data_IF_591278572310
#
_entry.id   IF_591278572310
#
_cell.length_a   1.000
_cell.length_b   1.000
_cell.length_c   1.000
_cell.angle_alpha   90.00
_cell.angle_beta   90.00
_cell.angle_gamma   90.00
#
_symmetry.space_group_name_H-M   'P 1'
#
loop_
_entity.id
_entity.type
_entity.pdbx_description
1 polymer ?
#
# COMPACT_ATOMS: atom_id res chain seq x y z
N UNK A 1 -18.08 -41.98 4.81
CA UNK A 1 -19.35 -42.23 5.67
C UNK A 1 -19.35 -42.86 6.62
N UNK A 2 -18.49 -43.68 6.47
CA UNK A 2 -18.87 -44.51 8.25
C UNK A 2 -17.86 -43.74 9.11
N UNK A 3 -17.20 -43.23 9.04
CA UNK A 3 -16.26 -42.37 9.78
C UNK A 3 -16.62 -41.40 10.41
N UNK A 4 -17.51 -40.76 9.80
CA UNK A 4 -18.55 -39.40 10.33
C UNK A 4 -19.40 -39.84 11.16
N UNK A 5 -20.06 -41.34 10.94
CA UNK A 5 -20.92 -41.68 11.81
C UNK A 5 -20.45 -42.02 13.04
N UNK A 6 -19.93 -42.38 13.35
CA UNK A 6 -18.94 -42.90 14.16
C UNK A 6 -18.67 -42.09 15.02
N UNK A 7 -18.26 -41.01 14.40
CA UNK A 7 -17.83 -39.52 15.41
C UNK A 7 -19.04 -38.56 16.04
N UNK A 8 -20.08 -38.83 15.21
CA UNK A 8 -21.51 -38.44 15.74
C UNK A 8 -21.93 -39.13 17.03
N UNK A 9 -22.17 -40.32 16.66
CA UNK A 9 -22.25 -41.53 17.48
C UNK A 9 -21.36 -41.13 19.10
N UNK A 10 -20.29 -41.17 18.84
CA UNK A 10 -19.23 -40.80 20.42
C UNK A 10 -19.41 -39.42 20.36
N UNK A 11 -20.06 -38.66 19.87
CA UNK A 11 -20.51 -37.38 20.40
C UNK A 11 -21.76 -37.10 21.05
N UNK A 12 -22.77 -37.78 20.52
CA UNK A 12 -24.03 -37.77 21.63
C UNK A 12 -23.19 -39.06 22.57
N UNK A 13 -22.94 -40.28 22.50
CA UNK A 13 -22.91 -40.43 23.57
C UNK A 13 -22.21 -40.06 24.81
N UNK A 14 -21.10 -38.88 24.41
CA UNK A 14 -20.17 -38.25 25.34
C UNK A 14 -21.31 -37.30 25.70
N UNK A 15 -22.46 -36.89 25.68
CA UNK A 15 -23.01 -35.30 25.90
C UNK A 15 -24.22 -35.80 26.79
N UNK A 16 -24.38 -37.31 26.76
CA UNK A 16 -25.87 -37.72 27.09
C UNK A 16 -25.34 -39.14 27.87
N UNK A 17 -24.82 -39.03 28.97
CA UNK A 17 -23.80 -40.29 29.56
C UNK A 17 -24.58 -41.63 29.89
N UNK A 18 -25.82 -40.69 30.10
CA UNK A 18 -27.21 -41.63 30.92
C UNK A 18 -27.79 -42.11 30.02
N UNK A 19 -27.69 -42.07 28.65
CA UNK A 19 -28.95 -42.63 27.31
C UNK A 19 -28.21 -43.70 27.12
N UNK A 20 -29.23 -45.51 26.80
CA UNK A 20 -28.33 -46.19 26.10
C UNK A 20 -27.43 -45.87 24.72
N UNK A 21 -26.78 -46.69 24.06
CA UNK A 21 -26.05 -46.25 23.29
C UNK A 21 -26.84 -46.74 21.78
N UNK A 22 -27.57 -47.69 22.28
CA UNK A 22 -28.56 -48.65 21.22
C UNK A 22 -29.95 -47.35 20.77
N UNK A 23 -30.14 -46.46 21.75
CA UNK A 23 -31.00 -45.35 21.61
C UNK A 23 -30.36 -44.16 20.79
N UNK A 24 -29.02 -44.00 21.31
CA UNK A 24 -28.62 -42.70 20.48
C UNK A 24 -28.13 -43.08 18.68
N UNK A 25 -27.99 -44.49 18.62
CA UNK A 25 -27.64 -44.79 17.12
C UNK A 25 -29.26 -44.85 16.25
N UNK A 26 -30.53 -44.98 17.48
CA UNK A 26 -31.58 -45.20 16.42
C UNK A 26 -32.05 -43.93 16.10
N UNK A 27 -31.83 -43.26 16.85
CA UNK A 27 -32.82 -41.31 16.93
C UNK A 27 -31.49 -40.93 15.62
N UNK A 28 -30.47 -41.10 16.09
CA UNK A 28 -29.37 -40.20 14.83
C UNK A 28 -29.80 -40.70 13.08
N UNK A 29 -29.94 -42.21 13.37
CA UNK A 29 -31.15 -43.10 11.98
C UNK A 29 -31.94 -42.24 11.68
N UNK A 30 -33.35 -42.25 11.92
CA UNK A 30 -34.11 -41.51 12.18
C UNK A 30 -34.33 -40.48 11.47
N UNK A 31 -33.05 -39.16 11.94
CA UNK A 31 -32.51 -37.98 11.50
C UNK A 31 -31.63 -38.03 10.55
N UNK A 32 -31.28 -39.02 10.08
CA UNK A 32 -30.69 -38.88 8.94
C UNK A 32 -29.11 -38.19 8.89
N UNK A 33 -28.81 -38.53 10.32
CA UNK A 33 -27.39 -38.25 10.76
C UNK A 33 -27.30 -36.73 10.82
N UNK A 34 -28.38 -36.02 11.19
CA UNK A 34 -28.53 -34.75 11.47
C UNK A 34 -28.19 -34.48 13.09
N UNK A 35 -27.36 -34.57 13.71
CA UNK A 35 -26.58 -34.24 15.21
C UNK A 35 -27.80 -33.21 16.27
N UNK A 36 -27.96 -31.52 16.11
CA UNK A 36 -28.55 -30.92 16.48
C UNK A 36 -29.95 -31.13 15.93
N UNK A 37 -30.72 -31.91 15.41
CA UNK A 37 -32.30 -32.56 15.63
C UNK A 37 -32.18 -33.72 16.78
N UNK A 38 -31.06 -34.34 16.27
CA UNK A 38 -30.89 -35.91 17.34
C UNK A 38 -30.81 -35.51 18.86
N UNK A 39 -29.38 -34.25 19.09
CA UNK A 39 -29.56 -33.78 20.50
C UNK A 39 -30.91 -33.38 21.19
N UNK A 40 -31.96 -32.16 20.32
CA UNK A 40 -33.44 -31.91 20.40
C UNK A 40 -34.43 -32.92 20.45
N UNK A 41 -34.02 -33.74 19.65
CA UNK A 41 -34.85 -35.33 20.19
C UNK A 41 -34.39 -35.85 21.50
N UNK A 42 -33.50 -36.52 21.83
CA UNK A 42 -32.87 -36.65 23.13
C UNK A 42 -32.97 -36.11 24.72
N UNK A 43 -32.81 -34.47 24.62
CA UNK A 43 -33.17 -33.66 25.30
C UNK A 43 -34.85 -33.36 25.76
N UNK A 44 -35.63 -33.70 24.72
CA UNK A 44 -36.64 -33.84 24.51
C UNK A 44 -37.59 -34.88 25.63
N UNK A 45 -36.58 -36.26 25.35
CA UNK A 45 -36.70 -37.17 26.19
C UNK A 45 -36.46 -37.35 27.28
N UNK A 46 -35.28 -36.21 27.73
CA UNK A 46 -34.58 -36.78 28.85
C UNK A 46 -34.95 -35.85 30.25
N UNK A 47 -35.43 -34.40 29.48
CA UNK A 47 -35.51 -33.33 30.05
C UNK A 47 -37.52 -32.83 29.68
N UNK A 48 -38.32 -33.02 30.75
CA UNK A 48 -39.78 -32.68 30.34
C UNK A 48 -39.90 -31.50 30.32
N UNK A 49 -39.59 -30.87 30.57
CA UNK A 49 -39.06 -29.15 30.83
C UNK A 49 -38.37 -28.67 29.41
N UNK A 50 -37.69 -28.73 28.81
CA UNK A 50 -37.69 -28.67 27.49
C UNK A 50 -37.96 -28.12 26.34
N UNK A 51 -37.56 -27.05 26.14
CA UNK A 51 -38.62 -26.02 24.46
C UNK A 51 -37.36 -26.05 23.80
N UNK A 52 -37.57 -26.55 22.49
CA UNK A 52 -36.62 -26.36 21.37
C UNK A 52 -37.21 -25.36 20.47
N UNK A 53 -36.08 -24.02 21.27
CA UNK A 53 -36.09 -22.90 20.21
C UNK A 53 -35.76 -22.86 18.92
N UNK A 54 -37.04 -23.10 18.51
CA UNK A 54 -36.90 -22.67 17.13
C UNK A 54 -35.94 -21.53 16.60
N UNK A 55 -35.83 -21.26 15.67
CA UNK A 55 -34.81 -19.44 14.88
C UNK A 55 -35.92 -18.85 14.78
N UNK A 56 -35.69 -17.81 15.82
CA UNK A 56 -36.64 -16.45 15.57
C UNK A 56 -36.20 -16.28 13.94
N UNK A 57 -37.22 -15.93 13.50
CA UNK A 57 -37.65 -14.87 12.28
C UNK A 57 -37.42 -13.64 12.03
N UNK A 58 -36.08 -13.32 11.51
CA UNK A 58 -36.34 -11.84 11.71
C UNK A 58 -36.97 -10.92 10.95
N UNK A 59 -37.81 -10.62 11.95
CA UNK A 59 -38.94 -9.92 11.59
C UNK A 59 -38.97 -8.28 11.82
N UNK A 60 -38.61 -7.61 10.78
CA UNK A 60 -38.12 -5.98 10.79
C UNK A 60 -39.66 -5.65 11.07
N UNK A 61 -39.73 -4.71 12.20
CA UNK A 61 -40.62 -3.83 12.35
C UNK A 61 -41.95 -3.71 13.20
N UNK A 62 -41.72 -3.04 14.11
CA UNK A 62 -42.74 -1.99 15.04
C UNK A 62 -43.92 -2.67 15.75
N UNK A 63 -43.75 -3.31 16.86
CA UNK A 63 -44.86 -3.50 18.47
C UNK A 63 -44.73 -3.82 19.55
N UNK A 64 -44.08 -2.85 20.23
CA UNK A 64 -43.24 -3.44 21.73
C UNK A 64 -45.13 -4.19 22.76
N UNK A 65 -45.07 -5.04 22.65
CA UNK A 65 -45.59 -5.61 23.73
C UNK A 65 -45.30 -5.51 25.29
N UNK A 66 -46.42 -5.65 26.12
CA UNK A 66 -46.31 -4.72 27.87
C UNK A 66 -44.69 -5.75 27.93
N UNK A 67 -44.67 -6.77 27.90
CA UNK A 67 -43.61 -8.14 28.26
C UNK A 67 -42.22 -7.20 27.61
N UNK A 68 -42.16 -6.75 26.56
CA UNK A 68 -40.53 -6.26 26.18
C UNK A 68 -40.67 -4.74 26.75
N UNK A 69 -41.30 -3.93 27.26
CA UNK A 69 -41.09 -2.97 28.11
C UNK A 69 -40.62 -3.63 29.20
N UNK A 70 -40.83 -4.27 30.07
CA UNK A 70 -40.50 -4.64 31.11
C UNK A 70 -38.77 -5.29 31.03
N UNK A 71 -38.86 -6.10 30.01
CA UNK A 71 -37.08 -6.84 29.63
C UNK A 71 -36.44 -5.37 29.09
N UNK A 72 -36.99 -4.58 28.45
CA UNK A 72 -36.23 -3.59 28.18
C UNK A 72 -35.61 -2.63 29.89
N UNK A 73 -36.32 -2.64 30.70
CA UNK A 73 -36.56 -1.48 31.45
C UNK A 73 -35.56 -2.73 32.94
N UNK A 74 -35.73 -3.50 32.53
CA UNK A 74 -34.40 -4.60 33.59
C UNK A 74 -32.77 -4.51 32.82
N UNK A 75 -33.20 -3.98 31.64
CA UNK A 75 -31.77 -4.42 30.62
C UNK A 75 -31.23 -3.06 30.97
N UNK A 76 -32.01 -2.23 31.07
CA UNK A 76 -31.58 -0.61 31.63
C UNK A 76 -31.06 -0.97 32.59
N UNK A 77 -31.34 -1.07 33.61
CA UNK A 77 -31.35 -0.92 35.44
C UNK A 77 -30.00 -1.85 35.33
N UNK A 78 -29.28 -2.89 34.77
CA UNK A 78 -28.48 -3.49 34.62
C UNK A 78 -27.43 -2.69 34.04
N UNK A 79 -27.04 -2.17 32.68
CA UNK A 79 -26.70 -1.53 32.02
C UNK A 79 -26.01 -0.46 33.02
N UNK A 80 -26.68 0.34 33.69
CA UNK A 80 -26.82 1.40 34.64
C UNK A 80 -25.80 1.02 35.65
N UNK A 81 -26.30 -0.01 35.79
CA UNK A 81 -25.55 -0.87 37.20
C UNK A 81 -23.60 -1.06 36.86
N UNK A 82 -23.50 -1.25 35.70
CA UNK A 82 -22.55 -1.95 35.45
C UNK A 82 -21.91 -0.77 35.11
N UNK A 83 -22.17 0.42 34.37
CA UNK A 83 -21.20 1.74 34.15
C UNK A 83 -21.35 2.13 35.26
N UNK A 84 -21.80 2.12 36.34
CA UNK A 84 -21.87 2.83 37.86
C UNK A 84 -20.41 1.96 38.49
N UNK A 85 -20.21 0.77 38.32
CA UNK A 85 -19.24 0.29 38.87
C UNK A 85 -18.09 0.06 37.97
N UNK A 86 -18.16 0.32 36.78
CA UNK A 86 -17.01 0.17 36.15
C UNK A 86 -16.54 1.78 36.21
N UNK A 87 -17.31 2.98 36.50
CA UNK A 87 -17.15 4.67 36.63
C UNK A 87 -15.89 4.32 38.15
N UNK A 88 -17.00 3.77 39.25
CA UNK A 88 -15.94 3.79 40.30
C UNK A 88 -14.71 2.57 40.47
N UNK A 89 -14.25 2.22 39.27
CA UNK A 89 -12.85 1.55 39.16
C UNK A 89 -12.12 2.13 38.33
N UNK A 90 -12.54 3.09 37.44
CA UNK A 90 -12.18 3.47 36.56
C UNK A 90 -10.75 4.32 37.57
N UNK A 91 -11.09 5.42 38.39
CA UNK A 91 -9.88 6.59 39.25
C UNK A 91 -8.51 5.55 39.75
N UNK A 92 -9.28 4.14 40.48
CA UNK A 92 -8.24 2.97 41.37
C UNK A 92 -7.49 2.69 40.05
N UNK A 93 -7.92 2.72 38.76
CA UNK A 93 -6.84 1.93 37.37
C UNK A 93 -5.73 3.09 37.19
N UNK A 94 -6.46 4.57 36.93
CA UNK A 94 -5.66 5.50 36.78
C UNK A 94 -4.39 5.53 37.63
N UNK A 95 -4.87 5.98 38.81
CA UNK A 95 -4.56 5.94 39.93
C UNK A 95 -2.78 4.77 40.48
N UNK A 96 -3.01 3.66 39.77
CA UNK A 96 -1.69 2.71 39.69
C UNK A 96 -0.91 2.83 38.13
N UNK A 97 -1.30 3.13 37.30
CA UNK A 97 -0.48 3.64 36.37
C UNK A 97 0.26 4.48 36.15
N UNK A 98 0.01 5.82 36.77
CA UNK A 98 0.46 6.59 37.37
C UNK A 98 1.79 6.77 38.71
N UNK A 99 1.30 5.81 39.36
CA UNK A 99 2.43 5.14 40.48
C UNK A 99 3.58 4.00 39.75
N UNK A 100 2.89 3.52 38.77
CA UNK A 100 4.07 2.53 38.25
C UNK A 100 4.71 3.32 37.08
N UNK A 101 4.39 4.56 36.22
CA UNK A 101 5.19 5.48 35.97
C UNK A 101 5.75 6.67 36.90
N UNK A 102 5.51 7.01 37.78
CA UNK A 102 6.45 7.82 38.50
C UNK A 102 7.42 6.50 39.19
N UNK A 103 7.38 5.54 39.23
CA UNK A 103 8.63 4.38 40.09
C UNK A 103 9.66 4.11 39.05
N UNK A 104 9.12 3.67 37.65
CA UNK A 104 9.80 4.02 36.62
C UNK A 104 10.41 5.13 36.25
N UNK A 105 10.27 6.34 36.37
CA UNK A 105 11.10 7.46 36.44
C UNK A 105 11.72 7.73 37.58
N UNK A 106 11.78 7.51 38.93
CA UNK A 106 12.70 7.81 39.80
C UNK A 106 13.30 6.36 39.83
N UNK A 107 13.49 5.57 39.37
CA UNK A 107 15.04 4.10 38.90
C UNK A 107 15.64 4.75 37.77
N UNK A 108 14.92 4.87 36.41
CA UNK A 108 15.71 6.02 35.30
C UNK A 108 16.96 6.77 36.83
N UNK A 109 16.46 8.11 37.28
CA UNK A 109 17.18 9.33 37.42
C UNK A 109 17.95 8.21 38.49
N UNK A 110 17.55 7.35 39.54
CA UNK A 110 18.66 6.72 40.32
C UNK A 110 19.69 6.33 39.78
N UNK A 111 19.42 5.61 38.28
CA UNK A 111 20.31 4.78 37.76
C UNK A 111 21.35 6.03 36.55
N UNK A 112 20.55 7.07 36.60
CA UNK A 112 21.85 8.24 35.58
C UNK A 112 22.69 9.00 36.85
N UNK A 113 21.74 9.02 37.97
CA UNK A 113 22.44 9.63 39.09
C UNK A 113 23.94 8.87 39.23
N UNK A 114 23.81 7.20 39.27
CA UNK A 114 24.70 6.61 39.55
C UNK A 114 25.76 6.33 38.56
N UNK A 115 25.41 6.49 37.41
CA UNK A 115 26.78 6.97 36.24
C UNK A 115 27.19 7.70 36.21
N UNK A 116 27.06 9.18 36.74
CA UNK A 116 27.48 10.33 36.62
C UNK A 116 28.51 10.55 37.95
N UNK A 117 28.37 9.97 38.64
CA UNK A 117 29.15 9.56 40.10
C UNK A 117 30.17 8.04 39.82
N UNK A 118 30.30 7.70 38.87
CA UNK A 118 31.74 6.73 38.70
C UNK A 118 32.42 7.59 37.02
N UNK A 119 31.85 8.82 37.17
CA UNK A 119 32.47 9.31 36.03
C UNK A 119 33.38 10.59 36.20
N UNK A 120 33.02 10.88 37.31
CA UNK A 120 33.89 12.08 38.16
C UNK A 120 34.98 11.46 39.18
N UNK A 121 36.53 11.39 38.50
CA UNK A 121 37.64 10.97 38.94
C UNK A 121 38.45 12.55 38.35
N UNK A 122 39.30 13.20 39.62
CA UNK A 122 39.79 14.66 38.67
C UNK A 122 41.55 13.84 37.72
N UNK A 123 41.07 15.12 36.72
CA UNK A 123 41.71 14.65 35.38
C UNK A 123 43.10 15.48 35.74
N UNK A 124 44.29 14.73 36.15
CA UNK A 124 45.27 16.10 36.54
C UNK A 124 45.90 16.58 34.49
N UNK A 125 46.28 17.47 34.19
CA UNK A 125 46.74 18.40 33.15
C UNK A 125 48.40 18.02 33.28
N UNK A 126 49.22 17.45 32.64
CA UNK A 126 50.45 17.97 31.86
C UNK A 126 51.01 16.44 31.50
N UNK A 127 51.36 16.63 30.25
CA UNK A 127 52.56 16.75 29.51
C UNK A 127 52.26 16.40 27.72
N UNK A 128 52.92 17.06 26.86
CA UNK A 128 52.99 16.87 25.86
C UNK A 128 53.72 15.92 24.84
N UNK A 129 53.27 14.99 24.19
CA UNK A 129 54.13 14.69 22.64
C UNK A 129 53.15 13.02 22.53
N UNK A 130 52.97 13.65 20.93
CA UNK A 130 52.52 12.38 19.91
C UNK A 130 54.15 11.32 19.85
N UNK A 131 54.15 10.38 19.30
CA UNK A 131 53.75 9.72 18.47
C UNK A 131 53.15 8.04 18.38
N UNK A 132 52.87 7.39 17.38
CA UNK A 132 52.64 6.28 16.36
C UNK A 132 52.01 4.82 17.28
N UNK A 133 51.00 4.82 16.87
CA UNK A 133 50.06 3.47 16.76
C UNK A 133 50.79 1.84 16.36
N UNK A 134 51.34 1.02 17.52
CA UNK A 134 51.90 0.10 16.83
C UNK A 134 51.44 -0.75 17.81
N UNK A 135 50.68 -1.56 17.35
CA UNK A 135 50.77 -3.58 17.63
C UNK A 135 50.05 -4.11 18.87
N UNK A 136 48.74 -4.38 18.82
CA UNK A 136 47.67 -5.30 19.22
C UNK A 136 48.88 -6.72 19.46
N UNK A 137 48.81 -7.76 20.00
CA UNK A 137 49.61 -9.25 20.82
C UNK A 137 49.27 -9.41 20.22
N UNK A 138 50.35 -10.82 19.57
CA UNK A 138 50.31 -12.11 19.29
C UNK A 138 50.06 -13.59 19.80
N UNK A 139 49.31 -14.27 19.56
CA UNK A 139 49.07 -15.80 19.34
C UNK A 139 49.14 -16.41 18.44
N UNK A 140 50.26 -16.94 18.02
CA UNK A 140 51.23 -17.50 17.03
C UNK A 140 50.56 -19.52 17.62
N UNK A 141 50.22 -19.79 16.66
CA UNK A 141 50.18 -21.12 16.43
C UNK A 141 49.71 -21.94 14.84
N UNK A 142 50.68 -21.82 14.14
CA UNK A 142 50.52 -23.61 13.06
C UNK A 142 49.68 -23.31 11.83
N UNK A 143 49.97 -22.76 11.01
CA UNK A 143 50.14 -23.65 9.41
C UNK A 143 50.65 -22.65 8.58
N UNK A 144 51.75 -23.17 7.98
CA UNK A 144 52.62 -22.79 6.36
C UNK A 144 52.38 -23.77 5.52
N UNK A 145 51.65 -22.99 4.59
CA UNK A 145 51.19 -23.07 2.78
C UNK A 145 50.90 -21.88 2.11
N UNK A 146 51.75 -21.61 1.29
CA UNK A 146 51.48 -21.22 -0.19
C UNK A 146 50.86 -19.92 -0.05
N UNK A 147 51.99 -19.01 -0.74
CA UNK A 147 51.84 -18.72 -1.62
C UNK A 147 51.61 -16.91 -2.04
N UNK A 148 52.11 -16.05 -2.37
CA UNK A 148 51.91 -15.12 -2.69
C UNK A 148 51.24 -14.96 -3.95
N UNK A 149 50.51 -13.58 -4.20
CA UNK A 149 49.38 -13.04 -5.30
C UNK A 149 48.25 -12.46 -5.17
N UNK A 150 48.23 -11.42 -4.62
CA UNK A 150 47.61 -10.00 -5.38
C UNK A 150 47.37 -8.58 -4.45
N UNK A 151 48.71 -7.48 -5.25
CA UNK A 151 48.01 -6.10 -5.01
C UNK A 151 48.35 -5.75 -6.29
N UNK A 152 47.42 -5.30 -6.85
CA UNK A 152 47.19 -4.18 -7.81
C UNK A 152 45.72 -3.63 -8.27
N UNK A 153 45.49 -3.17 -7.85
CA UNK A 153 44.08 -3.06 -8.48
C UNK A 153 43.16 -1.29 -7.92
N UNK A 154 44.43 -0.20 -8.28
CA UNK A 154 43.66 1.25 -8.15
C UNK A 154 44.57 1.89 -8.25
N UNK A 155 45.16 2.30 -9.92
CA UNK A 155 45.60 3.28 -10.89
C UNK A 155 45.91 2.99 -12.39
N UNK A 156 44.96 3.08 -12.70
CA UNK A 156 44.41 3.16 -14.04
C UNK A 156 43.54 4.13 -14.80
N UNK A 157 43.62 4.89 -14.85
CA UNK A 157 42.95 5.94 -15.73
C UNK A 157 43.46 7.40 -15.91
N UNK A 158 45.13 7.26 -16.40
CA UNK A 158 45.38 8.57 -17.32
C UNK A 158 46.94 7.74 -17.28
N UNK A 159 46.42 7.59 -18.90
CA UNK A 159 47.89 7.36 -19.98
C UNK A 159 47.42 6.44 -21.25
N UNK A 160 46.90 6.92 -21.81
CA UNK A 160 46.51 6.31 -23.21
C UNK A 160 46.16 7.35 -24.15
N UNK A 161 46.56 8.14 -24.57
CA UNK A 161 46.05 8.89 -25.64
C UNK A 161 47.63 9.47 -26.84
N UNK A 162 48.79 8.80 -26.80
CA UNK A 162 49.68 9.32 -27.46
C UNK A 162 50.59 7.63 -27.98
N UNK A 163 49.92 6.99 -28.41
CA UNK A 163 50.26 5.61 -29.42
C UNK A 163 49.92 5.10 -30.63
N UNK A 164 48.73 6.22 -31.27
CA UNK A 164 47.74 5.87 -32.70
C UNK A 164 48.32 6.97 -33.86
N UNK A 165 49.47 7.65 -33.74
CA UNK A 165 50.08 7.74 -34.57
C UNK A 165 51.67 6.70 -34.87
N UNK A 166 51.72 7.04 -36.79
CA UNK A 166 52.60 6.08 -37.16
C UNK A 166 52.83 4.56 -37.24
N UNK A 167 51.74 3.61 -37.91
CA UNK A 167 51.84 2.38 -39.04
C UNK A 167 50.89 2.06 -39.65
N UNK A 168 50.90 2.43 -41.05
CA UNK A 168 50.12 2.70 -41.93
C UNK A 168 51.11 3.44 -42.69
N UNK A 169 52.01 2.42 -43.83
CA UNK A 169 53.17 2.96 -44.71
C UNK A 169 53.42 2.00 -44.77
N UNK A 170 53.32 1.21 -46.04
CA UNK A 170 53.81 0.01 -46.71
C UNK A 170 52.26 -1.07 -47.22
N UNK A 171 51.60 -0.05 -48.31
CA UNK A 171 50.98 -0.70 -49.48
C UNK A 171 50.78 0.26 -49.99
N UNK A 172 51.98 -0.17 -51.60
CA UNK A 172 51.86 0.99 -52.14
C UNK A 172 51.53 0.31 -53.38
N UNK A 173 50.76 0.28 -54.83
CA UNK A 173 50.87 0.04 -56.20
C UNK A 173 49.75 -1.75 -56.69
N UNK A 174 48.80 -1.26 -56.72
CA UNK A 174 48.70 -1.92 -57.22
C UNK A 174 46.31 -1.47 -57.16
N UNK A 175 46.10 -0.95 -58.45
CA UNK A 175 46.16 -0.58 -59.74
C UNK A 175 44.48 -0.56 -60.41
N UNK A 176 44.58 0.53 -60.99
CA UNK A 176 43.56 0.81 -62.07
C UNK A 176 42.34 0.95 -61.78
N UNK A 177 41.55 2.56 -61.91
CA UNK A 177 40.28 2.50 -62.74
C UNK A 177 38.46 2.17 -61.67
N UNK A 178 38.24 3.16 -61.81
CA UNK A 178 36.61 3.61 -62.69
C UNK A 178 35.70 4.68 -61.44
N UNK A 179 35.50 5.46 -62.67
CA UNK A 179 34.47 6.37 -62.17
C UNK A 179 34.96 7.39 -60.99
N UNK A 180 34.94 8.69 -60.98
CA UNK A 180 34.47 9.75 -62.09
C UNK A 180 32.94 9.96 -61.10
N UNK A 181 33.52 11.47 -60.49
CA UNK A 181 32.36 12.27 -59.92
C UNK A 181 33.25 13.31 -59.44
N UNK A 182 33.47 14.07 -60.33
CA UNK A 182 33.94 15.28 -59.42
C UNK A 182 32.75 15.97 -59.03
N UNK A 183 33.39 16.81 -58.04
CA UNK A 183 32.49 17.49 -56.79
C UNK A 183 32.64 18.51 -57.56
N UNK A 184 31.18 19.37 -58.48
CA UNK A 184 31.36 21.13 -58.25
C UNK A 184 31.67 21.54 -57.62
N UNK A 185 32.97 22.32 -57.52
CA UNK A 185 33.87 23.26 -56.88
C UNK A 185 32.43 24.44 -56.70
N UNK A 186 32.16 24.41 -56.16
CA UNK A 186 31.03 25.75 -56.12
C UNK A 186 32.05 27.36 -55.83
N UNK A 187 31.87 28.52 -56.37
CA UNK A 187 32.90 29.35 -56.16
C UNK A 187 32.02 29.83 -54.71
N UNK A 188 33.05 30.33 -53.74
CA UNK A 188 33.32 30.78 -52.82
C UNK A 188 32.45 32.33 -52.95
N UNK A 189 30.83 32.59 -53.58
CA UNK A 189 30.16 34.19 -53.28
C UNK A 189 29.28 33.53 -53.74
N UNK A 190 28.04 33.36 -53.05
CA UNK A 190 27.35 34.15 -52.31
C UNK A 190 26.93 33.13 -51.08
N UNK A 191 26.80 34.01 -49.98
CA UNK A 191 25.83 33.44 -48.67
C UNK A 191 24.74 33.08 -48.89
N UNK A 192 24.19 31.96 -48.96
CA UNK A 192 22.99 31.64 -48.83
C UNK A 192 22.60 31.88 -47.74
N UNK A 193 21.47 32.49 -47.23
CA UNK A 193 20.91 33.31 -45.82
C UNK A 193 21.38 31.44 -45.21
N UNK A 194 21.78 31.46 -44.24
CA UNK A 194 21.72 30.09 -42.99
C UNK A 194 20.58 29.61 -42.89
N UNK A 195 19.99 28.21 -43.15
CA UNK A 195 18.33 27.99 -43.12
C UNK A 195 18.66 28.49 -41.69
N UNK A 196 16.98 29.03 -41.98
CA UNK A 196 16.89 29.83 -39.86
C UNK A 196 16.82 28.85 -38.56
N UNK A 197 18.26 29.32 -37.88
CA UNK A 197 18.46 28.58 -36.90
C UNK A 197 17.55 27.63 -36.07
N UNK A 198 17.18 26.75 -35.89
CA UNK A 198 15.96 26.19 -35.14
C UNK A 198 15.88 26.53 -33.93
N UNK A 199 15.29 27.76 -33.56
CA UNK A 199 15.02 28.44 -32.02
C UNK A 199 15.45 27.21 -31.25
N UNK A 200 16.42 27.72 -30.13
CA UNK A 200 16.59 26.79 -29.12
C UNK A 200 15.02 26.12 -28.24
N UNK A 201 14.75 25.09 -28.58
CA UNK A 201 13.62 23.88 -28.08
C UNK A 201 13.51 24.85 -26.67
N UNK A 202 12.39 25.71 -26.38
CA UNK A 202 12.35 26.14 -25.11
C UNK A 202 11.79 25.49 -23.85
N UNK A 203 12.72 24.74 -23.21
CA UNK A 203 12.60 24.12 -22.59
C UNK A 203 11.30 23.94 -21.82
N UNK A 204 10.26 23.39 -21.96
CA UNK A 204 8.69 23.58 -21.73
C UNK A 204 9.23 23.40 -19.80
N UNK A 205 9.02 24.24 -19.17
CA UNK A 205 8.93 24.14 -17.50
C UNK A 205 7.71 22.70 -18.00
N UNK A 206 8.35 21.66 -17.37
CA UNK A 206 7.15 21.08 -16.91
C UNK A 206 6.13 21.52 -15.71
N UNK A 207 5.10 21.65 -15.63
CA UNK A 207 4.44 22.09 -14.45
C UNK A 207 4.00 21.15 -14.14
N UNK A 208 4.27 21.03 -13.02
CA UNK A 208 4.71 19.90 -11.96
C UNK A 208 2.93 19.43 -12.11
N UNK A 209 2.56 18.45 -12.48
CA UNK A 209 1.13 18.00 -12.11
C UNK A 209 1.60 17.03 -10.46
N UNK A 210 0.36 17.87 -9.88
CA UNK A 210 0.26 17.07 -8.39
C UNK A 210 0.59 15.74 -8.47
N UNK A 211 -0.48 14.80 -9.10
CA UNK A 211 -0.60 13.35 -9.54
C UNK A 211 0.52 12.55 -10.33
N UNK A 212 1.66 13.58 -11.23
CA UNK A 212 2.67 13.16 -11.14
C UNK A 212 4.14 12.29 -10.04
N UNK A 213 3.83 12.27 -9.05
CA UNK A 213 4.38 11.86 -8.03
C UNK A 213 4.47 10.21 -8.70
N UNK A 214 5.72 9.85 -8.40
CA UNK A 214 6.54 8.42 -9.08
C UNK A 214 5.29 7.31 -8.06
N UNK A 215 4.28 6.92 -8.36
CA UNK A 215 3.62 6.09 -8.07
C UNK A 215 4.08 5.08 -8.05
N UNK A 216 4.37 4.09 -7.27
CA UNK A 216 4.25 2.36 -7.76
C UNK A 216 3.06 1.17 -8.32
N UNK A 217 2.44 1.81 -7.36
CA UNK A 217 0.54 1.31 -7.83
C UNK A 217 0.12 2.45 -9.12
N UNK A 218 0.38 2.03 -10.04
CA UNK A 218 -0.64 3.04 -11.13
C UNK A 218 -1.94 2.87 -11.20
N UNK A 219 -2.48 1.54 -10.29
CA UNK A 219 -4.04 1.69 -10.68
C UNK A 219 -5.11 2.38 -9.85
N UNK A 220 -4.42 2.91 -8.88
CA UNK A 220 -4.59 3.72 -7.37
C UNK A 220 -4.85 5.11 -7.88
N UNK A 221 -4.03 5.57 -9.32
CA UNK A 221 -4.32 6.74 -9.78
C UNK A 221 -5.60 7.07 -10.86
N UNK A 222 -6.55 6.28 -10.98
CA UNK A 222 -7.24 5.75 -11.67
C UNK A 222 -8.91 6.39 -10.99
N UNK A 223 -8.65 5.98 -8.98
CA UNK A 223 -10.01 6.12 -8.44
C UNK A 223 -9.67 6.31 -6.72
N UNK A 224 -10.14 6.08 -6.22
CA UNK A 224 -10.12 6.90 -4.81
C UNK A 224 -9.35 5.49 -4.35
N UNK A 225 -8.65 5.44 -3.41
CA UNK A 225 -8.10 3.95 -2.58
C UNK A 225 -7.95 4.57 -1.02
N UNK A 226 -7.96 5.68 -0.64
CA UNK A 226 -7.66 6.66 0.58
C UNK A 226 -6.24 6.31 1.41
N UNK A 227 -5.17 6.18 0.37
CA UNK A 227 -3.96 6.04 1.00
C UNK A 227 -3.75 4.08 1.20
N UNK A 228 -4.93 3.59 0.33
CA UNK A 228 -4.65 2.26 0.60
C UNK A 228 -3.81 2.14 -0.98
N UNK A 229 -2.69 1.08 -0.69
CA UNK A 229 -1.56 0.26 -1.46
C UNK A 229 -1.52 -1.13 -1.63
N UNK A 230 -1.20 -1.49 -2.99
CA UNK A 230 -0.54 -2.73 -2.52
C UNK A 230 0.56 -3.26 -2.16
N UNK A 231 0.64 -4.24 -0.74
CA UNK A 231 1.60 -4.49 -0.05
C UNK A 231 1.84 -5.93 -0.39
N UNK A 232 3.41 -6.01 -0.43
CA UNK A 232 3.82 -7.46 -0.72
C UNK A 232 4.71 -8.13 0.43
N UNK A 233 4.74 -8.89 0.47
CA UNK A 233 5.30 -9.72 1.95
C UNK A 233 5.33 -11.46 1.32
N UNK A 234 5.22 -12.57 2.53
CA UNK A 234 5.81 -13.76 2.38
C UNK A 234 4.57 -14.45 3.07
N UNK A 235 4.17 -15.95 1.89
CA UNK A 235 3.50 -16.69 2.96
C UNK A 235 4.68 -17.92 3.27
N UNK A 236 4.05 -17.92 4.52
CA UNK A 236 5.04 -18.32 5.37
C UNK A 236 4.39 -20.05 5.53
N UNK A 237 4.95 -21.17 5.84
CA UNK A 237 4.33 -22.46 5.93
C UNK A 237 4.76 -22.62 7.26
N UNK A 238 4.20 -23.60 8.17
CA UNK A 238 4.50 -24.15 9.04
C UNK A 238 5.72 -24.90 9.06
N UNK A 239 6.49 -24.70 8.26
CA UNK A 239 8.15 -25.05 8.52
C UNK A 239 8.97 -23.97 8.39
N UNK A 240 8.24 -22.90 8.12
CA UNK A 240 9.21 -21.52 8.12
C UNK A 240 9.46 -21.44 6.41
N UNK A 241 9.12 -22.20 5.75
CA UNK A 241 9.44 -21.99 4.13
C UNK A 241 8.67 -20.18 3.73
N UNK A 242 9.51 -19.57 2.80
CA UNK A 242 8.82 -18.19 2.42
C UNK A 242 8.71 -18.09 1.14
N UNK A 243 7.04 -17.93 0.99
CA UNK A 243 7.39 -17.74 -0.71
C UNK A 243 6.95 -16.30 -0.95
N UNK A 244 7.09 -15.36 -1.73
CA UNK A 244 6.08 -13.92 -2.51
C UNK A 244 4.85 -14.10 -2.79
N UNK A 245 4.21 -12.88 -1.73
CA UNK A 245 2.61 -12.89 -2.12
C UNK A 245 2.39 -11.34 -2.15
N UNK A 246 1.42 -11.16 -2.96
CA UNK A 246 0.92 -10.05 -2.81
C UNK A 246 -0.34 -9.72 -1.88
N UNK A 247 -1.16 -8.38 -1.25
CA UNK A 247 -2.40 -7.97 -0.88
C UNK A 247 -2.63 -6.74 -1.51
N UNK A 248 -3.83 -7.14 -2.56
CA UNK A 248 -4.22 -6.00 -3.08
C UNK A 248 -5.29 -5.42 -2.07
N UNK A 249 -5.10 -4.17 -2.54
CA UNK A 249 -6.76 -3.47 -2.14
C UNK A 249 -8.28 -4.34 -2.45
N UNK A 250 -9.42 -4.04 -1.43
CA UNK A 250 -10.63 -4.83 -2.26
C UNK A 250 -11.16 -2.96 -2.96
N UNK A 251 -11.01 -3.09 -4.19
CA UNK A 251 -11.34 -2.53 -5.00
C UNK A 251 -12.69 -2.83 -5.76
N UNK A 252 -14.13 -1.88 -5.93
CA UNK A 252 -14.80 -1.70 -6.42
C UNK A 252 -15.54 -0.81 -7.01
N UNK A 253 -16.09 -1.27 -8.27
CA UNK A 253 -16.35 0.05 -9.22
C UNK A 253 -17.84 0.32 -9.04
N UNK A 254 -17.90 1.51 -8.35
CA UNK A 254 -19.53 2.15 -7.63
C UNK A 254 -19.78 3.20 -8.72
N UNK A 255 -20.89 3.84 -8.97
CA UNK A 255 -21.57 4.50 -9.34
C UNK A 255 -22.13 5.47 -8.42
N UNK A 256 -21.38 6.81 -8.58
CA UNK A 256 -21.64 7.51 -6.85
C UNK A 256 -21.95 9.18 -7.58
N UNK A 257 -22.95 9.55 -6.72
CA UNK A 257 -23.72 11.06 -7.23
C UNK A 257 -22.89 11.90 -7.05
N UNK A 258 -22.43 13.29 -7.56
CA UNK A 258 -22.17 14.14 -7.66
C UNK A 258 -23.30 15.30 -7.49
N UNK A 259 -23.22 16.27 -6.23
CA UNK A 259 -24.31 17.06 -6.37
C UNK A 259 -24.39 18.48 -7.31
N UNK A 260 -22.79 18.61 -7.34
CA UNK A 260 -22.42 19.82 -7.97
C UNK A 260 -22.36 19.69 -9.60
N UNK A 261 -22.61 18.68 -9.84
CA UNK A 261 -22.77 17.92 -11.16
C UNK A 261 -23.80 17.59 -11.80
N UNK A 262 -24.73 17.41 -10.73
CA UNK A 262 -25.94 16.37 -10.69
C UNK A 262 -25.92 15.33 -11.62
N UNK A 263 -24.63 14.58 -11.99
CA UNK A 263 -24.41 13.57 -12.64
C UNK A 263 -23.92 12.21 -11.63
N UNK A 264 -24.44 11.10 -12.23
CA UNK A 264 -24.09 9.79 -11.56
C UNK A 264 -22.54 9.30 -11.81
N UNK A 265 -21.55 9.22 -11.25
CA UNK A 265 -20.33 9.32 -11.79
C UNK A 265 -19.86 7.48 -11.35
N UNK A 266 -18.77 7.17 -12.23
CA UNK A 266 -18.32 5.31 -11.83
C UNK A 266 -16.81 6.15 -11.54
N UNK A 267 -16.92 6.00 -10.39
CA UNK A 267 -15.52 5.44 -10.09
C UNK A 267 -14.75 4.35 -9.05
N UNK A 268 -13.26 3.59 -9.79
CA UNK A 268 -13.23 2.94 -9.04
C UNK A 268 -12.87 3.30 -7.22
N UNK A 269 -13.34 2.54 -6.31
CA UNK A 269 -13.32 2.69 -5.12
C UNK A 269 -13.08 1.81 -3.97
N UNK A 270 -11.99 2.50 -3.60
CA UNK A 270 -11.95 1.09 -1.80
C UNK A 270 -12.96 1.27 -0.71
N UNK A 271 -13.49 0.24 -0.20
CA UNK A 271 -14.59 -0.12 0.81
C UNK A 271 -14.28 1.43 2.24
N UNK A 272 -13.18 1.39 2.60
CA UNK A 272 -12.68 2.54 3.40
C UNK A 272 -12.81 4.00 2.63
N UNK A 273 -12.21 4.35 1.15
CA UNK A 273 -12.72 5.63 1.01
C UNK A 273 -14.77 5.76 1.06
N UNK A 274 -15.35 4.53 0.69
CA UNK A 274 -16.61 5.13 0.56
C UNK A 274 -16.95 5.54 2.11
N UNK A 275 -16.44 4.16 3.12
CA UNK A 275 -16.54 4.78 4.81
C UNK A 275 -16.34 5.98 4.83
N UNK A 276 -15.26 6.87 4.63
CA UNK A 276 -14.83 8.28 4.43
C UNK A 276 -15.79 9.19 3.94
N UNK A 277 -15.99 8.52 2.55
CA UNK A 277 -17.15 9.50 1.48
C UNK A 277 -18.37 10.01 2.46
N UNK A 278 -18.62 8.84 3.07
CA UNK A 278 -20.37 8.71 4.12
C UNK A 278 -19.84 9.58 5.09
N UNK A 279 -19.26 9.65 5.58
CA UNK A 279 -18.48 10.56 6.99
C UNK A 279 -18.50 12.00 6.38
N UNK A 280 -18.07 12.46 5.68
CA UNK A 280 -17.77 13.56 4.71
C UNK A 280 -19.18 14.14 4.09
N UNK A 281 -20.23 13.55 4.09
CA UNK A 281 -21.51 13.67 3.58
C UNK A 281 -21.75 13.98 1.69
N UNK A 282 -20.67 12.70 0.81
CA UNK A 282 -20.56 12.82 -0.47
C UNK A 282 -19.24 12.87 -1.16
N UNK A 283 -19.40 12.86 -2.35
CA UNK A 283 -18.15 12.60 -3.37
C UNK A 283 -17.93 13.45 -3.43
N UNK A 284 -18.48 14.86 -3.56
CA UNK A 284 -17.49 16.32 -3.48
C UNK A 284 -17.08 16.90 -2.66
N UNK A 285 -17.86 16.86 -1.35
CA UNK A 285 -17.33 17.20 -0.14
C UNK A 285 -15.90 16.31 0.14
N UNK A 286 -16.07 15.44 -0.26
CA UNK A 286 -14.97 14.14 0.02
C UNK A 286 -13.45 14.69 -1.16
N UNK A 287 -13.86 14.53 -2.21
CA UNK A 287 -12.52 15.08 -3.17
C UNK A 287 -12.11 16.49 -3.00
N UNK A 288 -13.30 18.11 -2.66
CA UNK A 288 -12.45 19.11 -2.21
C UNK A 288 -11.72 19.24 -0.87
N UNK A 289 -11.85 17.92 0.26
CA UNK A 289 -10.91 18.03 1.15
C UNK A 289 -9.84 17.17 0.70
N UNK A 290 -9.64 16.45 0.08
CA UNK A 290 -8.57 15.92 -0.46
C UNK A 290 -7.16 16.52 -0.88
N UNK A 291 -5.64 16.06 -0.86
CA UNK A 291 -4.94 16.95 -1.39
C UNK A 291 -4.36 16.73 -2.68
N UNK A 292 -4.60 17.95 -3.48
CA UNK A 292 -4.18 17.52 -5.05
C UNK A 292 -3.23 16.51 -5.39
N UNK A 293 -2.00 16.17 -4.54
CA UNK A 293 -1.28 14.95 -4.62
C UNK A 293 -1.67 13.89 -4.47
N UNK A 294 -2.82 13.52 -3.43
CA UNK A 294 -3.27 12.35 -3.10
C UNK A 294 -4.07 11.86 -4.42
N UNK A 295 -4.46 12.71 -5.34
CA UNK A 295 -5.06 12.22 -6.37
C UNK A 295 -4.57 12.18 -7.70
N UNK A 296 -4.68 11.10 -8.43
CA UNK A 296 -4.32 10.70 -9.65
C UNK A 296 -5.28 12.28 -10.60
N UNK A 297 -4.99 11.76 -11.86
CA UNK A 297 -5.44 12.88 -12.78
C UNK A 297 -6.75 12.71 -13.23
N UNK A 298 -7.79 11.78 -13.02
CA UNK A 298 -8.75 11.76 -13.28
C UNK A 298 -9.70 12.46 -12.02
N UNK A 299 -9.40 11.82 -10.79
CA UNK A 299 -9.97 12.60 -10.11
C UNK A 299 -9.18 14.01 -9.67
N UNK A 300 -8.24 14.44 -9.98
CA UNK A 300 -7.85 15.60 -9.88
C UNK A 300 -8.63 16.64 -10.52
N UNK A 301 -8.99 16.35 -11.71
CA UNK A 301 -10.01 16.79 -12.90
C UNK A 301 -11.63 17.33 -12.58
N UNK A 302 -11.74 15.77 -12.11
CA UNK A 302 -13.11 16.25 -11.30
C UNK A 302 -13.31 16.96 -10.32
N UNK A 303 -12.19 17.07 -9.31
CA UNK A 303 -12.27 17.99 -7.92
C UNK A 303 -12.30 18.82 -8.60
N UNK A 304 -11.38 19.70 -9.18
CA UNK A 304 -11.38 20.83 -10.11
C UNK A 304 -12.45 21.59 -10.70
N UNK A 305 -13.04 20.45 -11.46
CA UNK A 305 -14.52 20.62 -12.30
C UNK A 305 -15.47 21.34 -11.10
N UNK A 306 -15.90 20.32 -10.27
CA UNK A 306 -16.49 20.67 -9.26
C UNK A 306 -16.24 22.02 -8.43
N UNK A 307 -14.84 22.28 -7.79
CA UNK A 307 -14.39 23.26 -7.54
C UNK A 307 -14.60 24.74 -7.95
N UNK A 308 -14.86 24.50 -9.85
CA UNK A 308 -15.20 25.37 -10.69
C UNK A 308 -16.61 25.84 -10.47
N UNK A 309 -17.77 24.59 -10.75
CA UNK A 309 -19.36 25.05 -10.90
C UNK A 309 -19.57 25.29 -9.16
N UNK A 310 -18.92 25.27 -8.59
CA UNK A 310 -19.17 25.99 -7.06
C UNK A 310 -18.94 26.95 -6.84
N UNK A 311 -17.79 27.56 -7.62
CA UNK A 311 -17.73 28.68 -7.82
C UNK A 311 -18.69 29.73 -8.80
N UNK A 312 -19.51 28.52 -9.32
CA UNK A 312 -20.69 29.62 -10.34
C UNK A 312 -19.69 29.34 -11.47
N UNK A 313 -18.55 29.43 -12.03
CA UNK A 313 -17.84 29.50 -13.48
C UNK A 313 -18.71 28.10 -14.56
N UNK A 314 -18.65 28.39 -15.88
CA UNK A 314 -19.30 26.83 -16.53
C UNK A 314 -18.45 25.38 -16.77
N UNK A 315 -19.14 24.94 -16.88
CA UNK A 315 -18.23 23.63 -17.24
C UNK A 315 -18.23 23.29 -17.98
N UNK A 316 -16.28 23.76 -18.39
CA UNK A 316 -15.43 23.81 -19.37
C UNK A 316 -15.12 22.56 -19.63
N UNK A 317 -15.79 21.23 -20.39
CA UNK A 317 -15.11 19.95 -20.66
C UNK A 317 -15.20 20.00 -21.81
N UNK A 318 -14.17 19.61 -22.52
CA UNK A 318 -13.92 19.25 -23.93
C UNK A 318 -15.11 18.16 -23.92
N UNK A 319 -16.34 18.68 -24.81
CA UNK A 319 -17.09 18.09 -25.08
C UNK A 319 -16.35 16.22 -25.83
N UNK A 320 -17.84 15.54 -25.30
CA UNK A 320 -17.02 13.89 -26.25
C UNK A 320 -16.64 14.17 -28.11
N UNK A 321 -17.12 14.84 -28.34
CA UNK A 321 -17.34 15.81 -29.82
C UNK A 321 -15.96 16.24 -30.35
N UNK A 322 -15.61 17.42 -29.36
CA UNK A 322 -14.43 17.87 -28.70
C UNK A 322 -12.68 17.07 -29.25
N UNK A 323 -13.25 16.04 -28.15
CA UNK A 323 -11.85 14.77 -27.68
C UNK A 323 -11.91 14.13 -29.33
N UNK A 324 -12.83 13.61 -29.83
CA UNK A 324 -13.04 12.88 -30.78
C UNK A 324 -11.87 13.84 -32.21
N UNK A 325 -12.97 15.63 -31.90
CA UNK A 325 -12.27 16.27 -33.15
C UNK A 325 -10.53 16.26 -33.02
N UNK A 326 -10.35 16.21 -31.44
CA UNK A 326 -8.59 16.48 -31.39
C UNK A 326 -7.67 15.19 -31.35
N UNK A 327 -8.68 14.47 -31.25
CA UNK A 327 -8.12 12.44 -31.80
C UNK A 327 -8.42 12.23 -33.47
N UNK A 328 -8.99 12.98 -33.83
CA UNK A 328 -9.50 13.27 -35.76
C UNK A 328 -8.02 14.24 -36.01
N UNK A 329 -7.39 14.90 -35.51
CA UNK A 329 -6.85 16.05 -35.53
C UNK A 329 -5.61 16.07 -35.68
N UNK A 330 -5.30 14.61 -34.29
CA UNK A 330 -3.40 14.21 -33.85
C UNK A 330 -3.52 12.87 -34.65
N UNK A 331 -4.82 12.74 -35.25
CA UNK A 331 -4.47 11.31 -36.10
C UNK A 331 -4.29 11.49 -37.68
N UNK A 332 -4.88 12.72 -38.37
CA UNK A 332 -4.22 13.10 -39.24
C UNK A 332 -3.30 14.04 -39.43
N UNK A 333 -2.51 14.61 -38.03
CA UNK A 333 -1.60 15.40 -37.82
C UNK A 333 -0.10 14.03 -37.88
N UNK A 334 -0.89 12.99 -37.30
CA UNK A 334 0.77 11.84 -37.76
C UNK A 334 0.85 11.33 -39.58
N UNK A 335 -0.60 11.24 -39.89
CA UNK A 335 -0.26 10.94 -41.24
C UNK A 335 0.04 12.04 -42.60
N UNK A 336 0.35 13.55 -41.72
CA UNK A 336 0.52 13.89 -43.07
C UNK A 336 2.63 13.93 -43.35
N UNK A 337 2.43 13.38 -44.34
CA UNK A 337 4.23 13.17 -44.90
C UNK A 337 4.35 15.07 -45.45
N UNK A 338 5.49 15.46 -44.25
CA UNK A 338 5.75 16.22 -45.08
C UNK A 338 5.30 17.67 -44.64
N UNK A 339 5.15 18.57 -43.22
CA UNK A 339 5.06 19.77 -43.01
C UNK A 339 5.73 21.28 -44.61
N UNK A 340 4.73 21.40 -45.03
CA UNK A 340 5.26 21.97 -46.18
C UNK A 340 5.36 23.27 -45.48
N UNK A 341 6.59 24.24 -44.98
CA UNK A 341 6.26 25.11 -44.21
C UNK A 341 5.93 26.57 -45.14
N UNK A 342 4.60 26.95 -44.91
CA UNK A 342 4.27 28.30 -45.90
C UNK A 342 5.39 29.18 -45.26
N UNK A 343 6.37 29.94 -46.58
CA UNK A 343 7.10 30.50 -46.42
C UNK A 343 5.74 32.06 -47.29
N UNK A 344 5.68 33.03 -46.61
CA UNK A 344 5.20 34.25 -46.98
C UNK A 344 5.72 35.36 -45.69
#
# INVERSE_FOLDING_TARGET
MADQRTELLKTLMSMFPDVDAEICETILDTNNGELELSINSLLGMSDPNYKSEESIPVQTESGVTSSSRQQIESDEELARYLAAEADKKLPVIKEKIIQAADTTKKKMNEWYEKLKQQTSSPRNENQFSTPQYTNLPKDEADNPMLGEDFSESLNSHKNNQQQNTINIHQHVKRGLLASGRLKYLYPKSDHLPDPPLKQPKVKKVKKEQPWMVQQTYKQALTGLYAGKHIQYGNQISEFGNKSRRTWKPNVQKVKLYSEALNERISIKVTPLALKIMDRKGGLDKYLLSMRDKDLGEPMYRLKHRIARILKGEPDIEPSKEQKKKERRKRKYALLQPGGVKNVN
#
